data_IF_142458706476
#
_entry.id   IF_142458706476
#
_cell.length_a   1.000
_cell.length_b   1.000
_cell.length_c   1.000
_cell.angle_alpha   90.00
_cell.angle_beta   90.00
_cell.angle_gamma   90.00
#
_symmetry.space_group_name_H-M   'P 1'
#
loop_
_entity.id
_entity.type
_entity.pdbx_description
1 polymer ?
#
# COMPACT_ATOMS: atom_id res chain seq x y z
N UNK A 1 0.87 13.05 -57.46
CA UNK A 1 -0.35 13.90 -56.99
C UNK A 1 0.16 13.81 -55.48
N UNK A 2 0.45 15.33 -55.72
CA UNK A 2 -0.23 16.35 -54.12
C UNK A 2 -0.90 17.19 -54.00
N UNK A 3 -1.52 18.16 -53.48
CA UNK A 3 -1.36 18.15 -52.30
C UNK A 3 -2.92 18.68 -51.45
N UNK A 4 -3.74 18.64 -50.14
CA UNK A 4 -4.14 19.69 -50.04
C UNK A 4 -4.86 19.09 -48.31
N UNK A 5 -5.12 20.26 -47.50
CA UNK A 5 -5.12 21.60 -46.98
C UNK A 5 -5.10 21.10 -45.61
N UNK A 6 -4.63 22.40 -44.81
CA UNK A 6 -4.42 22.73 -43.14
C UNK A 6 -5.40 22.92 -43.09
N UNK A 7 -6.28 23.35 -41.81
CA UNK A 7 -7.01 24.20 -40.43
C UNK A 7 -6.16 24.39 -39.27
N UNK A 8 -5.67 25.60 -38.67
CA UNK A 8 -5.56 26.19 -37.52
C UNK A 8 -7.20 26.56 -37.07
N UNK A 9 -7.66 26.45 -35.83
CA UNK A 9 -8.20 27.44 -35.44
C UNK A 9 -7.94 27.22 -34.14
N UNK A 10 -7.30 28.60 -33.47
CA UNK A 10 -7.05 29.12 -32.11
C UNK A 10 -8.31 29.37 -31.29
N UNK A 11 -8.54 29.96 -29.92
CA UNK A 11 -9.65 30.54 -29.49
C UNK A 11 -9.87 30.21 -28.14
N UNK A 12 -9.16 30.87 -27.01
CA UNK A 12 -10.28 30.41 -26.07
C UNK A 12 -9.57 30.90 -24.29
N UNK A 13 -8.97 31.66 -24.31
CA UNK A 13 -8.69 32.33 -23.36
C UNK A 13 -9.99 33.19 -22.43
N UNK A 14 -10.35 32.92 -21.18
CA UNK A 14 -10.92 32.66 -20.54
C UNK A 14 -10.32 33.27 -18.99
N UNK A 15 -10.38 34.46 -18.92
CA UNK A 15 -10.12 35.10 -17.12
C UNK A 15 -10.86 35.40 -16.01
N UNK A 16 -10.49 35.13 -15.36
CA UNK A 16 -11.21 35.02 -14.13
C UNK A 16 -11.26 36.62 -13.48
N UNK A 17 -12.53 36.86 -13.64
CA UNK A 17 -12.73 37.67 -12.98
C UNK A 17 -12.74 38.22 -11.65
N UNK A 18 -12.43 39.29 -11.13
CA UNK A 18 -12.27 39.46 -9.73
C UNK A 18 -12.94 40.11 -9.25
N UNK A 19 -14.18 39.79 -8.13
CA UNK A 19 -14.90 40.71 -7.38
C UNK A 19 -14.71 40.03 -6.04
N UNK A 20 -14.83 41.20 -4.74
CA UNK A 20 -15.06 41.80 -3.86
C UNK A 20 -14.58 40.58 -2.75
N UNK A 21 -13.92 40.92 -2.26
CA UNK A 21 -13.76 42.18 -0.68
C UNK A 21 -14.74 41.97 -0.31
N UNK A 22 -15.42 41.79 1.11
CA UNK A 22 -15.88 41.94 2.40
C UNK A 22 -15.18 41.81 3.85
N UNK A 23 -14.61 42.57 4.30
CA UNK A 23 -14.38 42.48 5.88
C UNK A 23 -15.45 42.62 6.81
N UNK A 24 -14.90 41.89 7.54
CA UNK A 24 -16.12 42.30 8.88
C UNK A 24 -15.83 41.33 9.83
N UNK A 25 -15.05 42.06 11.05
CA UNK A 25 -15.40 41.72 12.67
C UNK A 25 -15.43 43.20 13.00
N UNK A 26 -15.35 43.29 14.33
CA UNK A 26 -15.51 42.40 15.20
C UNK A 26 -16.65 42.80 16.08
N UNK A 27 -17.31 42.13 17.29
CA UNK A 27 -17.62 42.73 18.79
C UNK A 27 -18.98 41.81 19.14
N UNK A 28 -19.18 41.57 20.53
CA UNK A 28 -20.10 41.09 21.45
C UNK A 28 -20.07 39.56 22.08
N UNK A 29 -18.90 39.95 23.37
CA UNK A 29 -19.55 40.22 24.62
C UNK A 29 -20.28 39.46 24.87
N UNK A 30 -20.40 38.08 25.63
CA UNK A 30 -20.71 38.35 27.07
C UNK A 30 -20.46 37.26 27.97
N UNK A 31 -19.87 36.94 29.04
CA UNK A 31 -19.61 36.10 29.97
C UNK A 31 -21.25 35.94 31.10
N UNK A 32 -21.23 33.99 31.46
CA UNK A 32 -21.93 34.45 32.40
C UNK A 32 -21.27 32.69 33.31
N UNK A 33 -20.56 33.23 34.29
CA UNK A 33 -20.18 32.29 35.21
C UNK A 33 -21.36 31.85 35.97
N UNK A 34 -21.77 30.52 35.86
CA UNK A 34 -22.57 30.02 37.50
C UNK A 34 -22.22 28.85 37.72
N UNK A 35 -21.59 28.73 39.46
CA UNK A 35 -21.30 28.00 39.79
C UNK A 35 -22.30 27.88 41.21
N UNK A 36 -23.10 26.02 41.04
CA UNK A 36 -23.51 25.88 42.28
C UNK A 36 -23.36 24.33 42.05
N UNK A 37 -22.80 24.32 43.55
CA UNK A 37 -22.21 22.57 43.96
C UNK A 37 -23.67 22.16 44.52
N UNK A 38 -23.28 21.12 45.63
CA UNK A 38 -24.06 19.79 45.19
C UNK A 38 -25.35 19.05 46.31
N UNK A 39 -25.92 18.24 45.42
CA UNK A 39 -26.66 17.40 46.69
C UNK A 39 -26.66 15.74 45.94
N UNK A 40 -26.52 15.36 47.20
CA UNK A 40 -26.66 13.69 47.23
C UNK A 40 -27.71 13.18 47.16
N UNK A 41 -26.97 11.65 46.44
CA UNK A 41 -27.91 10.05 46.89
C UNK A 41 -29.52 10.22 47.17
N UNK A 42 -29.47 9.32 46.61
CA UNK A 42 -29.36 7.39 46.57
C UNK A 42 -29.45 6.62 45.54
N UNK A 43 -28.95 5.68 45.58
CA UNK A 43 -28.12 4.16 45.12
C UNK A 43 -30.31 3.59 44.67
N UNK A 44 -30.01 3.70 43.32
CA UNK A 44 -30.95 2.34 42.47
C UNK A 44 -29.96 1.65 41.20
N UNK A 45 -29.71 0.39 42.27
CA UNK A 45 -29.23 -0.81 41.85
C UNK A 45 -29.89 -1.20 40.60
N UNK A 46 -29.29 -1.24 38.95
CA UNK A 46 -29.84 -2.04 38.07
C UNK A 46 -28.62 -2.42 37.56
N UNK A 47 -28.28 -3.65 37.64
CA UNK A 47 -28.02 -4.62 36.71
C UNK A 47 -27.79 -4.44 35.48
N UNK A 48 -27.00 -3.93 34.43
CA UNK A 48 -26.73 -3.76 33.30
C UNK A 48 -25.84 -4.66 32.67
N UNK A 49 -25.20 -6.18 32.39
CA UNK A 49 -24.76 -6.56 31.42
C UNK A 49 -23.51 -6.43 31.33
N UNK A 50 -22.26 -6.92 31.89
CA UNK A 50 -20.82 -7.02 31.26
C UNK A 50 -20.80 -7.46 29.26
N UNK A 51 -21.65 -6.96 28.59
CA UNK A 51 -21.08 -7.85 27.61
C UNK A 51 -20.84 -6.55 26.09
N UNK A 52 -20.36 -5.31 26.76
CA UNK A 52 -20.01 -4.49 25.36
C UNK A 52 -18.56 -3.93 25.90
N UNK A 53 -17.74 -4.42 26.33
CA UNK A 53 -16.18 -4.06 26.44
C UNK A 53 -15.30 -4.97 25.77
N UNK A 54 -15.79 -5.04 24.24
CA UNK A 54 -14.92 -5.61 22.98
C UNK A 54 -14.46 -4.01 22.79
N UNK A 55 -12.31 -3.97 23.13
CA UNK A 55 -11.42 -3.39 22.60
C UNK A 55 -11.93 -1.99 21.60
N UNK A 56 -12.36 -1.16 22.68
CA UNK A 56 -11.21 0.57 21.58
C UNK A 56 -9.81 0.36 22.63
N UNK A 57 -9.09 -0.21 22.01
CA UNK A 57 -7.64 -0.44 21.91
C UNK A 57 -7.84 0.76 21.23
N UNK A 58 -7.35 2.17 21.44
CA UNK A 58 -6.15 3.15 20.34
C UNK A 58 -5.22 2.56 20.16
N UNK A 59 -5.33 1.85 19.08
CA UNK A 59 -4.32 1.48 18.34
C UNK A 59 -3.25 2.42 18.08
N UNK A 60 -2.35 2.42 18.79
CA UNK A 60 -1.27 3.30 18.02
C UNK A 60 -0.60 2.32 17.22
N UNK A 61 -1.45 1.95 16.15
CA UNK A 61 -0.46 1.27 15.57
C UNK A 61 0.31 1.73 14.41
N UNK A 62 1.25 1.05 14.74
CA UNK A 62 2.78 1.26 14.18
C UNK A 62 2.44 0.98 12.48
N UNK A 63 3.50 1.96 11.80
CA UNK A 63 2.70 1.42 10.38
C UNK A 63 3.57 0.14 9.56
N UNK A 64 4.76 -0.45 10.75
CA UNK A 64 4.62 -1.86 9.94
C UNK A 64 3.57 -2.68 10.65
N UNK A 65 2.96 -2.78 11.77
CA UNK A 65 2.26 -3.00 12.44
C UNK A 65 0.83 -2.97 11.23
N UNK A 66 0.24 -2.20 10.64
CA UNK A 66 -0.62 -2.07 9.89
C UNK A 66 -0.13 -2.78 8.44
N UNK A 67 1.00 -2.48 8.34
CA UNK A 67 1.29 -3.31 6.64
C UNK A 67 0.95 -4.70 7.16
N UNK A 68 1.33 -5.31 8.21
CA UNK A 68 1.16 -6.96 8.48
C UNK A 68 0.17 -7.17 8.66
N UNK A 69 -0.87 -6.47 9.29
CA UNK A 69 -2.25 -6.88 9.11
C UNK A 69 -2.98 -6.90 7.59
N UNK A 70 -2.54 -5.29 7.11
CA UNK A 70 -2.78 -5.65 5.28
C UNK A 70 -2.90 -6.86 4.41
N UNK A 71 -1.33 -7.49 5.05
CA UNK A 71 -0.55 -8.30 4.06
C UNK A 71 -1.61 -9.77 4.59
N UNK A 72 -1.91 -10.01 6.15
CA UNK A 72 -2.90 -10.72 6.13
C UNK A 72 -4.00 -11.38 6.17
N UNK A 73 -4.89 -9.91 5.68
CA UNK A 73 -6.62 -9.10 5.61
C UNK A 73 -6.41 -10.31 4.03
N UNK A 74 -5.34 -9.26 2.92
CA UNK A 74 -4.95 -9.57 1.52
C UNK A 74 -4.64 -10.69 1.10
N UNK A 75 -3.64 -11.47 1.99
CA UNK A 75 -2.99 -12.74 1.36
C UNK A 75 -1.86 -12.48 0.25
N UNK A 76 -1.65 -11.38 0.08
CA UNK A 76 -1.07 -10.83 -1.78
C UNK A 76 0.00 -9.53 -1.02
N UNK A 77 0.97 -10.12 -1.34
CA UNK A 77 1.64 -9.31 -1.18
C UNK A 77 2.01 -7.94 -1.93
N UNK A 78 2.18 -7.80 -3.23
CA UNK A 78 1.81 -6.86 -3.70
C UNK A 78 0.80 -5.76 -3.38
N UNK A 79 -0.19 -6.43 -3.47
CA UNK A 79 -1.48 -5.83 -3.13
C UNK A 79 -1.52 -4.81 -1.85
N UNK A 80 -1.09 -5.72 -0.82
CA UNK A 80 -1.00 -4.86 0.85
C UNK A 80 0.20 -4.08 0.38
N UNK A 81 1.25 -4.31 -0.58
CA UNK A 81 2.19 -3.02 -0.13
C UNK A 81 1.85 -1.82 -0.83
N UNK A 82 0.98 -1.62 -2.08
CA UNK A 82 0.54 -0.76 -2.69
C UNK A 82 -0.09 -0.19 -1.80
N UNK A 83 -1.17 -0.40 -1.32
CA UNK A 83 -2.03 -0.22 -0.24
C UNK A 83 -1.90 0.57 0.14
N UNK A 84 -0.61 -0.16 1.02
CA UNK A 84 0.02 0.83 2.53
C UNK A 84 0.56 1.67 1.62
N UNK A 85 1.27 1.91 0.68
CA UNK A 85 2.16 2.95 0.28
C UNK A 85 0.95 4.41 -0.02
N UNK A 86 -0.27 3.78 -0.58
CA UNK A 86 -1.30 4.75 -0.53
C UNK A 86 -1.55 5.48 0.49
N UNK A 87 -2.13 4.28 1.45
CA UNK A 87 -2.35 5.10 2.94
C UNK A 87 -1.25 6.33 3.22
N UNK A 88 0.05 5.88 3.20
CA UNK A 88 1.10 6.33 3.96
C UNK A 88 1.46 7.92 3.26
N UNK A 89 0.68 7.71 1.67
CA UNK A 89 0.95 9.37 1.06
C UNK A 89 -0.66 9.84 1.18
N UNK A 90 -1.52 9.89 1.98
CA UNK A 90 -2.76 10.19 2.49
C UNK A 90 -3.76 10.30 1.39
N UNK A 91 -3.76 9.08 0.40
CA UNK A 91 -4.52 8.77 -0.66
C UNK A 91 -6.24 8.39 -0.99
N UNK A 92 -6.56 9.29 1.33
CA UNK A 92 -7.81 8.76 1.37
C UNK A 92 -8.18 10.05 1.64
N UNK A 93 -7.79 11.07 1.91
CA UNK A 93 -7.83 12.65 2.06
C UNK A 93 -7.50 13.69 0.54
N UNK A 94 -6.09 13.24 -0.36
CA UNK A 94 -6.27 13.69 -1.65
C UNK A 94 -5.91 12.60 -2.25
N UNK A 95 -6.92 13.35 -3.89
CA UNK A 95 -6.44 11.98 -4.79
C UNK A 95 -4.69 12.32 -5.48
N UNK A 96 -4.45 10.92 -5.28
CA UNK A 96 -3.09 10.67 -5.23
C UNK A 96 -2.25 9.99 -6.90
N UNK A 97 -1.71 11.34 -7.73
CA UNK A 97 -1.45 11.41 -8.91
C UNK A 97 0.07 9.98 -9.02
N UNK A 98 -0.05 9.35 -9.82
CA UNK A 98 0.59 8.41 -9.78
C UNK A 98 0.86 7.17 -10.93
N UNK A 99 1.60 6.72 -10.73
CA UNK A 99 1.66 5.36 -11.75
C UNK A 99 2.35 4.26 -11.65
N UNK A 100 1.74 3.32 -11.96
CA UNK A 100 2.54 1.87 -12.43
C UNK A 100 3.93 1.54 -12.23
N UNK A 101 4.75 2.66 -12.87
CA UNK A 101 6.22 2.92 -13.11
C UNK A 101 6.59 3.75 -11.77
N UNK A 102 6.43 4.74 -11.45
CA UNK A 102 6.50 5.49 -9.91
C UNK A 102 6.35 4.40 -9.18
N UNK A 103 5.48 3.61 -9.14
CA UNK A 103 5.18 2.91 -7.57
C UNK A 103 6.30 1.66 -7.58
N UNK A 104 6.56 1.11 -8.47
CA UNK A 104 7.18 0.12 -8.97
C UNK A 104 8.58 0.86 -8.68
N UNK A 105 9.28 2.01 -8.90
CA UNK A 105 10.43 2.44 -8.63
C UNK A 105 10.58 3.24 -7.73
N UNK A 106 9.93 3.72 -7.61
CA UNK A 106 10.38 5.25 -6.59
C UNK A 106 9.85 4.67 -5.01
N UNK A 107 8.34 3.99 -5.22
CA UNK A 107 7.77 3.72 -4.02
C UNK A 107 8.53 2.52 -3.17
N UNK A 108 8.47 1.44 -3.99
CA UNK A 108 8.40 0.32 -4.11
C UNK A 108 10.32 -0.15 -4.00
N UNK A 109 10.83 0.92 -4.23
CA UNK A 109 12.92 0.62 -4.72
C UNK A 109 12.81 -0.18 -5.75
N UNK A 110 11.95 -0.98 -6.54
CA UNK A 110 12.11 -2.10 -7.29
C UNK A 110 11.86 -3.59 -7.05
N UNK A 111 11.21 -3.77 -5.43
CA UNK A 111 11.21 -4.35 -4.46
C UNK A 111 9.60 -5.42 -5.81
N UNK A 112 8.83 -4.51 -6.13
CA UNK A 112 7.78 -5.05 -7.04
C UNK A 112 7.95 -4.72 -8.34
N UNK A 113 7.91 -5.53 -9.22
CA UNK A 113 7.34 -5.29 -10.47
C UNK A 113 6.40 -4.51 -11.15
N UNK A 114 6.70 -3.65 -12.54
CA UNK A 114 5.97 -2.89 -13.01
C UNK A 114 4.88 -3.72 -13.09
N UNK A 115 4.36 -4.91 -13.57
CA UNK A 115 3.25 -5.39 -14.25
C UNK A 115 2.82 -5.99 -12.79
N UNK A 116 3.39 -5.83 -11.55
CA UNK A 116 2.41 -6.77 -10.45
C UNK A 116 2.03 -5.21 -9.53
N UNK A 117 2.87 -3.95 -10.25
CA UNK A 117 2.02 -3.06 -9.51
C UNK A 117 0.80 -2.77 -10.60
N UNK A 118 0.55 -2.97 -11.68
CA UNK A 118 -0.86 -2.65 -12.34
C UNK A 118 -1.50 -3.37 -11.93
N UNK A 119 -1.44 -4.91 -11.67
CA UNK A 119 -2.15 -6.38 -11.74
C UNK A 119 -2.97 -5.77 -9.96
N UNK A 120 -2.31 -5.02 -9.42
CA UNK A 120 -2.38 -5.10 -7.84
C UNK A 120 -2.81 -3.78 -8.27
N UNK A 121 -2.98 -2.88 -8.73
CA UNK A 121 -4.13 -1.64 -8.54
C UNK A 121 -5.18 -2.49 -9.14
N UNK A 122 -5.15 -3.08 -10.28
CA UNK A 122 -6.85 -3.39 -10.66
C UNK A 122 -7.40 -4.40 -10.28
N UNK A 123 -6.66 -5.26 -9.15
CA UNK A 123 -7.12 -6.33 -8.13
C UNK A 123 -7.89 -5.31 -6.57
N UNK A 124 -7.20 -4.20 -6.67
CA UNK A 124 -7.58 -3.44 -5.18
C UNK A 124 -8.87 -2.74 -5.68
N UNK A 125 -8.81 -2.17 -6.67
CA UNK A 125 -9.86 -1.88 -7.62
C UNK A 125 -11.57 -2.42 -7.87
N UNK A 126 -11.11 -4.00 -8.04
CA UNK A 126 -12.31 -4.80 -8.17
C UNK A 126 -12.49 -5.22 -6.70
N UNK A 127 -11.77 -4.94 -5.59
CA UNK A 127 -12.11 -5.26 -4.09
C UNK A 127 -12.64 -4.13 -3.27
N UNK A 128 -12.67 -2.79 -4.48
CA UNK A 128 -13.62 -1.48 -4.14
C UNK A 128 -12.76 -1.12 -2.99
N UNK A 129 -11.52 -0.99 -2.68
CA UNK A 129 -11.17 -0.56 -1.77
C UNK A 129 -10.65 0.59 -2.33
N UNK A 130 -10.33 0.71 -3.57
CA UNK A 130 -9.16 2.31 -4.03
C UNK A 130 -10.23 2.62 -5.25
N UNK A 131 -10.19 3.87 -6.18
CA UNK A 131 -10.98 4.90 -7.14
C UNK A 131 -9.80 4.93 -8.03
N UNK A 132 -9.63 4.41 -9.19
CA UNK A 132 -9.15 4.80 -10.49
C UNK A 132 -9.22 5.46 -11.37
N UNK A 133 -9.38 6.66 -11.23
CA UNK A 133 -8.87 7.14 -12.92
C UNK A 133 -7.93 7.64 -13.39
N UNK A 134 -8.16 7.24 -14.69
CA UNK A 134 -7.09 7.27 -15.62
C UNK A 134 -7.27 8.70 -16.74
N UNK A 135 -6.52 9.52 -16.58
CA UNK A 135 -6.56 11.43 -17.09
C UNK A 135 -5.88 10.74 -17.98
N UNK A 136 -6.18 11.18 -19.12
CA UNK A 136 -5.88 11.01 -20.92
C UNK A 136 -4.17 12.01 -21.55
N UNK A 137 -3.31 10.47 -20.93
CA UNK A 137 -1.66 10.81 -21.00
C UNK A 137 -1.00 11.29 -20.15
N UNK A 138 -1.40 12.04 -18.67
CA UNK A 138 -0.62 12.15 -18.09
C UNK A 138 -0.68 11.73 -16.56
N UNK A 139 -1.24 11.42 -15.58
CA UNK A 139 -1.09 10.58 -15.19
C UNK A 139 -2.42 9.67 -14.36
N UNK A 140 -2.46 8.22 -13.91
CA UNK A 140 -3.25 7.36 -12.97
C UNK A 140 -3.90 8.77 -11.34
N UNK A 141 -4.80 8.98 -11.18
CA UNK A 141 -5.23 9.33 -10.32
C UNK A 141 -5.96 8.16 -9.53
N UNK A 142 -5.41 8.02 -7.96
CA UNK A 142 -5.82 7.00 -7.64
C UNK A 142 -6.27 7.51 -5.97
N UNK A 143 -7.68 7.38 -5.48
CA UNK A 143 -8.35 7.70 -4.05
C UNK A 143 -8.71 6.50 -3.66
N UNK A 144 -8.45 6.25 -2.06
CA UNK A 144 -8.19 4.82 -1.46
C UNK A 144 -9.94 5.71 -0.69
N UNK A 145 -10.56 4.58 -0.69
CA UNK A 145 -11.79 4.39 0.37
C UNK A 145 -11.44 4.21 1.91
N UNK A 146 -11.82 4.82 2.70
CA UNK A 146 -11.30 4.75 3.54
C UNK A 146 -12.29 3.94 4.64
N UNK A 147 -13.32 3.76 4.31
CA UNK A 147 -14.41 3.12 4.61
C UNK A 147 -14.30 1.54 4.85
N UNK A 148 -14.07 1.50 3.37
CA UNK A 148 -13.81 -0.08 3.14
C UNK A 148 -12.43 -0.57 3.36
N UNK A 149 -11.62 -0.11 3.45
CA UNK A 149 -10.05 -0.44 3.93
C UNK A 149 -10.52 -0.41 5.73
N UNK A 150 -11.29 0.14 6.52
CA UNK A 150 -11.31 0.12 7.66
C UNK A 150 -12.26 -0.85 7.91
N UNK A 151 -12.92 -1.63 7.15
CA UNK A 151 -13.56 -2.74 7.18
C UNK A 151 -13.06 -3.94 7.08
N UNK A 152 -12.17 -3.88 5.76
CA UNK A 152 -11.05 -4.82 6.02
C UNK A 152 -10.02 -5.08 7.16
N UNK A 153 -10.06 -4.12 7.71
CA UNK A 153 -8.95 -4.31 9.22
C UNK A 153 -9.97 -4.47 10.21
N UNK A 154 -11.54 -4.35 10.31
CA UNK A 154 -12.16 -4.98 11.39
C UNK A 154 -12.31 -6.59 11.12
N UNK A 155 -12.56 -6.95 10.09
CA UNK A 155 -12.32 -8.64 9.78
C UNK A 155 -11.10 -9.25 10.60
N UNK A 156 -11.92 -10.22 11.32
CA UNK A 156 -10.85 -10.78 12.84
C UNK A 156 -9.97 -11.92 11.20
N UNK A 157 -8.77 -11.49 11.62
CA UNK A 157 -7.48 -12.33 11.08
C UNK A 157 -7.84 -13.91 12.07
N UNK A 158 -7.13 -14.65 11.01
CA UNK A 158 -7.35 -16.17 11.51
C UNK A 158 -6.24 -16.49 12.17
N UNK A 159 -6.93 -17.23 13.28
CA UNK A 159 -5.53 -17.29 14.42
C UNK A 159 -4.58 -18.26 14.27
N UNK A 160 -4.79 -19.00 13.45
CA UNK A 160 -4.45 -20.31 12.78
C UNK A 160 -2.88 -19.55 11.45
N UNK A 161 -2.74 -18.39 11.39
CA UNK A 161 -1.79 -17.73 10.48
C UNK A 161 -0.51 -17.82 11.81
N UNK A 162 0.48 -18.08 10.90
CA UNK A 162 1.61 -18.27 11.63
C UNK A 162 2.26 -16.78 11.81
N UNK A 163 2.67 -16.70 12.82
CA UNK A 163 2.85 -15.20 13.67
C UNK A 163 1.61 -14.71 14.89
N UNK A 164 0.19 -15.03 14.44
CA UNK A 164 -0.58 -14.89 15.59
C UNK A 164 -0.62 -16.06 16.21
N UNK A 165 -0.26 -17.37 16.27
CA UNK A 165 -0.19 -18.02 17.12
C UNK A 165 0.37 -17.95 18.33
N UNK A 166 0.10 -18.42 19.75
CA UNK A 166 0.70 -17.96 20.91
C UNK A 166 1.12 -19.57 21.15
N UNK A 167 1.81 -20.34 19.64
CA UNK A 167 2.53 -21.52 20.02
C UNK A 167 4.29 -20.48 20.51
N UNK A 168 5.30 -21.12 21.44
CA UNK A 168 6.59 -21.13 21.41
C UNK A 168 7.35 -21.63 19.99
N UNK A 169 8.26 -20.85 20.11
CA UNK A 169 8.95 -21.06 19.04
C UNK A 169 10.65 -21.28 19.58
N UNK A 170 10.87 -22.65 20.06
CA UNK A 170 11.80 -23.11 20.72
C UNK A 170 13.75 -23.04 19.74
N UNK A 171 13.33 -22.82 18.51
CA UNK A 171 14.18 -22.23 17.61
C UNK A 171 14.73 -20.61 17.61
N UNK A 172 13.75 -20.08 18.12
CA UNK A 172 13.93 -18.55 18.06
C UNK A 172 14.63 -18.06 19.56
N UNK A 173 14.26 -18.86 20.46
CA UNK A 173 15.33 -18.56 21.39
C UNK A 173 16.52 -18.81 21.15
N UNK A 174 17.17 -20.14 20.80
CA UNK A 174 18.11 -20.89 20.70
C UNK A 174 18.91 -19.69 19.62
N UNK A 175 18.37 -19.15 18.71
CA UNK A 175 18.87 -18.30 18.04
C UNK A 175 19.19 -16.54 18.65
N UNK A 176 18.66 -16.42 19.03
CA UNK A 176 18.01 -15.48 19.93
C UNK A 176 19.46 -15.52 20.87
N UNK A 177 19.81 -16.65 21.57
CA UNK A 177 21.33 -16.61 22.23
C UNK A 177 22.68 -17.08 21.23
N UNK A 178 22.65 -17.08 20.26
CA UNK A 178 23.47 -17.01 18.99
C UNK A 178 23.65 -15.65 18.63
N UNK A 179 22.71 -15.43 18.71
CA UNK A 179 22.92 -13.44 18.18
C UNK A 179 23.80 -12.99 19.08
N UNK A 180 23.30 -12.90 20.55
CA UNK A 180 24.05 -12.66 21.91
C UNK A 180 25.72 -13.09 21.67
N UNK A 181 25.33 -14.43 21.53
CA UNK A 181 26.80 -14.51 21.17
C UNK A 181 27.87 -14.33 20.65
N UNK A 182 27.69 -14.17 19.59
CA UNK A 182 28.20 -13.47 18.46
C UNK A 182 28.25 -11.91 18.35
N UNK A 183 26.97 -11.36 19.09
CA UNK A 183 27.76 -9.23 19.47
C UNK A 183 28.73 -9.11 20.65
N UNK A 184 29.45 -10.43 20.98
CA UNK A 184 29.97 -10.17 22.26
C UNK A 184 31.62 -10.89 21.67
N UNK A 185 31.60 -11.16 20.07
CA UNK A 185 32.84 -11.67 19.75
C UNK A 185 33.13 -11.29 18.22
N UNK A 186 33.92 -10.54 17.97
CA UNK A 186 34.11 -10.79 16.07
C UNK A 186 35.21 -11.74 16.36
N UNK A 187 34.94 -13.36 15.54
CA UNK A 187 35.83 -14.08 15.18
C UNK A 187 35.55 -13.21 13.39
N UNK A 188 36.84 -12.79 13.28
CA UNK A 188 37.72 -12.16 12.15
C UNK A 188 38.43 -13.39 11.16
N UNK A 189 37.71 -14.26 10.85
CA UNK A 189 38.03 -15.31 9.66
C UNK A 189 36.88 -16.13 9.15
N UNK A 190 36.20 -15.53 7.97
CA UNK A 190 35.63 -16.25 7.05
C UNK A 190 37.14 -17.36 6.27
N UNK A 191 36.86 -18.34 6.16
CA UNK A 191 37.75 -18.90 5.66
C UNK A 191 38.35 -18.62 4.27
N UNK A 192 39.22 -18.24 4.14
CA UNK A 192 40.01 -18.47 3.23
C UNK A 192 39.46 -19.35 2.07
N UNK A 193 38.59 -18.54 0.66
CA UNK A 193 38.30 -19.32 -0.04
C UNK A 193 39.09 -19.47 -1.24
N UNK A 194 40.19 -20.04 -1.02
CA UNK A 194 41.56 -20.31 -1.54
C UNK A 194 41.40 -20.20 -2.81
N UNK A 195 41.76 -19.39 -3.50
CA UNK A 195 42.01 -18.72 -5.03
C UNK A 195 43.13 -19.14 -5.64
N UNK A 196 41.88 -20.37 -6.73
CA UNK A 196 43.18 -21.01 -7.26
C UNK A 196 42.35 -21.19 -8.83
N UNK A 197 42.87 -20.30 -10.07
CA UNK A 197 42.12 -20.20 -11.32
C UNK A 197 42.52 -21.52 -12.40
N UNK A 198 42.23 -22.14 -12.94
CA UNK A 198 42.53 -23.06 -14.35
C UNK A 198 41.59 -23.44 -14.98
N UNK A 199 41.27 -23.21 -16.72
CA UNK A 199 40.19 -23.68 -17.42
C UNK A 199 39.29 -22.95 -18.34
N UNK A 200 40.26 -22.40 -18.96
CA UNK A 200 39.48 -21.58 -19.95
C UNK A 200 39.85 -23.15 -20.77
N UNK A 201 38.55 -23.25 -21.42
CA UNK A 201 38.74 -24.35 -22.98
C UNK A 201 37.27 -23.84 -23.67
N UNK A 202 38.14 -23.58 -25.55
CA UNK A 202 37.31 -22.68 -26.26
C UNK A 202 36.27 -23.73 -26.77
N UNK A 203 34.97 -23.42 -26.93
CA UNK A 203 34.43 -23.38 -28.52
C UNK A 203 34.94 -24.96 -29.31
N UNK A 204 33.50 -25.43 -29.60
CA UNK A 204 33.42 -26.20 -30.99
C UNK A 204 32.00 -25.81 -31.18
N UNK A 205 31.43 -25.48 -32.03
CA UNK A 205 30.86 -25.46 -32.95
C UNK A 205 29.92 -26.67 -33.36
N UNK A 206 28.84 -26.51 -33.45
CA UNK A 206 28.00 -27.88 -34.36
C UNK A 206 26.54 -27.14 -34.75
N UNK A 207 26.51 -27.22 -36.05
CA UNK A 207 25.57 -26.75 -36.71
C UNK A 207 24.14 -27.49 -36.82
N UNK A 208 22.82 -27.08 -37.07
CA UNK A 208 22.22 -27.78 -38.15
C UNK A 208 20.78 -28.41 -36.76
N UNK A 209 19.35 -28.11 -37.29
CA UNK A 209 18.78 -28.24 -38.72
C UNK A 209 17.58 -27.31 -38.56
N UNK A 210 16.84 -26.70 -39.69
CA UNK A 210 15.68 -26.34 -39.95
C UNK A 210 14.39 -27.59 -39.93
N UNK A 211 13.59 -27.59 -39.39
CA UNK A 211 12.40 -27.78 -40.30
C UNK A 211 11.28 -26.50 -40.35
N UNK A 212 10.91 -26.17 -41.81
CA UNK A 212 9.40 -25.81 -42.28
C UNK A 212 8.30 -26.64 -42.00
N UNK A 213 7.54 -26.15 -41.54
CA UNK A 213 6.17 -26.58 -41.03
C UNK A 213 4.94 -25.43 -41.05
N UNK A 214 4.33 -25.67 -42.41
CA UNK A 214 3.33 -24.81 -42.15
C UNK A 214 2.26 -25.63 -41.93
N UNK A 215 1.09 -24.99 -41.26
CA UNK A 215 -0.29 -25.43 -41.55
C UNK A 215 -1.24 -24.24 -41.04
N UNK A 216 -1.97 -23.57 -42.37
CA UNK A 216 -3.12 -22.34 -42.59
C UNK A 216 -4.11 -23.13 -41.98
N UNK A 217 -5.21 -22.66 -41.25
CA UNK A 217 -6.40 -23.46 -41.17
C UNK A 217 -7.28 -22.41 -41.61
N UNK A 218 -8.13 -23.61 -42.17
CA UNK A 218 -9.23 -22.68 -43.61
C UNK A 218 -10.82 -22.18 -42.50
N UNK A 219 -11.26 -21.37 -42.70
CA UNK A 219 -12.97 -21.13 -41.98
C UNK A 219 -13.64 -21.98 -41.99
N UNK A 220 -14.41 -22.59 -40.55
CA UNK A 220 -15.50 -23.18 -40.56
C UNK A 220 -16.59 -21.72 -40.77
N UNK A 221 -17.77 -22.15 -41.69
CA UNK A 221 -19.02 -21.80 -42.03
C UNK A 221 -19.92 -21.56 -40.64
#
# INVERSE_FOLDING_TARGET
MSPRVLDERAGGVKSPSLADVDQNDPRGNHCHVDRNEPRSIPEAVSSLSPTEQVCSRELDVDGRDLFIHLLLSLRHFADAAVLWVLLKERADVKEFTTTSMLMSHVQLSGVLDRNAAKRSFKSLQEQSLIHVRIHRKTATLVKVDRAAVLQLLRRPLDGRLPGLSAKLFPFLDAWSEERGRCSSGIPSSWPDVDASPRGLEPVRSSSASEPQGGATPPPLN
#
